data_IF_950096511123
#
_entry.id   IF_950096511123
#
_cell.length_a   1.000
_cell.length_b   1.000
_cell.length_c   1.000
_cell.angle_alpha   90.00
_cell.angle_beta   90.00
_cell.angle_gamma   90.00
#
_symmetry.space_group_name_H-M   'P 1'
#
loop_
_entity.id
_entity.type
_entity.pdbx_description
1 polymer ?
#
# COMPACT_ATOMS: atom_id res chain seq x y z
N UNK A 1 -22.65 -47.34 47.14
CA UNK A 1 -21.56 -47.46 46.59
C UNK A 1 -22.31 -48.21 45.05
N UNK A 2 -22.31 -47.01 44.23
CA UNK A 2 -23.09 -47.18 42.82
C UNK A 2 -21.66 -46.62 41.63
N UNK A 3 -21.53 -47.20 40.81
CA UNK A 3 -20.75 -47.15 39.65
C UNK A 3 -20.64 -46.00 38.55
N UNK A 4 -19.76 -45.17 38.39
CA UNK A 4 -19.16 -44.06 37.57
C UNK A 4 -20.20 -44.69 35.89
N UNK A 5 -20.42 -44.10 35.21
CA UNK A 5 -20.47 -44.19 33.78
C UNK A 5 -20.74 -43.22 33.14
N UNK A 6 -19.41 -43.30 32.04
CA UNK A 6 -19.48 -42.00 30.58
C UNK A 6 -20.74 -40.87 30.44
N UNK A 7 -20.06 -39.92 29.93
CA UNK A 7 -20.30 -39.34 28.78
C UNK A 7 -20.10 -37.93 29.03
N UNK A 8 -18.74 -37.51 28.31
CA UNK A 8 -18.53 -36.08 27.25
C UNK A 8 -17.75 -36.82 26.68
N UNK A 9 -17.56 -37.23 25.73
CA UNK A 9 -16.79 -36.93 23.93
C UNK A 9 -18.22 -36.68 22.89
N UNK A 10 -17.45 -35.65 22.62
CA UNK A 10 -18.53 -35.07 21.41
C UNK A 10 -18.73 -33.41 21.20
N UNK A 11 -17.77 -33.15 20.73
CA UNK A 11 -17.71 -31.38 20.81
C UNK A 11 -16.31 -30.96 20.26
N UNK A 12 -15.93 -31.57 19.74
CA UNK A 12 -14.19 -30.97 19.27
C UNK A 12 -14.68 -30.94 17.23
N UNK A 13 -15.07 -31.87 17.09
CA UNK A 13 -15.26 -31.99 15.55
C UNK A 13 -16.14 -31.71 14.29
N UNK A 14 -17.20 -30.39 15.33
CA UNK A 14 -17.81 -29.43 14.32
C UNK A 14 -17.27 -27.59 14.58
N UNK A 15 -16.28 -27.36 14.96
CA UNK A 15 -15.82 -26.26 14.74
C UNK A 15 -14.49 -26.19 13.81
N UNK A 16 -13.69 -26.98 13.42
CA UNK A 16 -13.09 -27.15 12.12
C UNK A 16 -13.34 -27.01 10.22
N UNK A 17 -15.15 -27.46 10.92
CA UNK A 17 -15.65 -27.24 9.40
C UNK A 17 -15.98 -25.84 8.45
N UNK A 18 -16.46 -25.26 9.22
CA UNK A 18 -16.83 -23.47 8.85
C UNK A 18 -15.47 -22.51 9.32
N UNK A 19 -14.18 -22.73 9.07
CA UNK A 19 -12.92 -21.97 9.18
C UNK A 19 -12.60 -22.25 7.64
N UNK A 20 -13.10 -22.99 6.62
CA UNK A 20 -12.50 -22.94 5.25
C UNK A 20 -13.09 -22.22 4.27
N UNK A 21 -14.81 -21.79 4.45
CA UNK A 21 -15.33 -21.03 3.80
C UNK A 21 -15.40 -19.73 3.46
N UNK A 22 -14.42 -19.06 4.23
CA UNK A 22 -14.04 -17.26 4.14
C UNK A 22 -12.93 -16.78 3.12
N UNK A 23 -12.09 -17.83 2.93
CA UNK A 23 -10.58 -17.58 2.51
C UNK A 23 -11.38 -17.89 0.50
N UNK A 24 -12.63 -18.27 0.03
CA UNK A 24 -12.42 -18.51 -1.25
C UNK A 24 -12.46 -17.70 -2.00
N UNK A 25 -12.66 -16.03 -1.20
CA UNK A 25 -13.22 -15.60 -2.46
C UNK A 25 -11.28 -14.66 -2.88
N UNK A 26 -10.18 -15.21 -2.78
CA UNK A 26 -9.37 -14.19 -2.58
C UNK A 26 -8.07 -14.88 -3.69
N UNK A 27 -8.63 -16.07 -4.20
CA UNK A 27 -7.17 -17.14 -5.23
C UNK A 27 -7.67 -17.19 -6.43
N UNK A 28 -7.81 -16.22 -7.49
CA UNK A 28 -8.16 -16.41 -8.81
C UNK A 28 -7.71 -15.62 -9.46
N UNK A 29 -5.98 -15.11 -9.50
CA UNK A 29 -5.60 -14.54 -10.99
C UNK A 29 -4.08 -14.87 -10.44
N UNK A 30 -3.05 -15.32 -9.25
CA UNK A 30 -1.95 -15.44 -9.24
C UNK A 30 -1.04 -16.66 -9.39
N UNK A 31 -1.45 -17.61 -9.97
CA UNK A 31 -0.65 -18.38 -10.69
C UNK A 31 -0.89 -19.59 -12.09
N UNK A 32 -0.39 -18.60 -12.64
CA UNK A 32 0.20 -19.49 -14.07
C UNK A 32 0.64 -18.37 -15.11
N UNK A 33 2.02 -18.21 -15.15
CA UNK A 33 3.27 -17.74 -16.12
C UNK A 33 4.64 -17.84 -15.47
N UNK A 34 6.06 -18.01 -15.96
CA UNK A 34 6.08 -18.82 -17.02
C UNK A 34 7.43 -19.54 -16.86
N UNK A 35 7.21 -20.96 -16.43
CA UNK A 35 8.23 -21.63 -16.61
C UNK A 35 8.56 -22.75 -17.86
N UNK A 36 9.36 -21.68 -18.77
CA UNK A 36 9.51 -22.69 -20.20
C UNK A 36 9.52 -21.38 -21.19
N UNK A 37 10.70 -21.47 -22.11
CA UNK A 37 11.59 -21.36 -23.09
C UNK A 37 12.44 -21.64 -23.26
N UNK A 38 13.48 -22.62 -23.25
CA UNK A 38 15.37 -22.91 -23.56
C UNK A 38 14.48 -22.92 -25.27
N UNK A 39 15.30 -22.18 -26.36
CA UNK A 39 15.40 -22.20 -27.91
C UNK A 39 16.40 -21.66 -28.56
N UNK A 40 17.49 -22.01 -28.39
CA UNK A 40 18.21 -21.13 -29.64
C UNK A 40 18.17 -21.75 -30.84
N UNK A 41 18.78 -20.53 -31.86
CA UNK A 41 18.69 -20.76 -33.08
C UNK A 41 19.53 -19.26 -33.84
N UNK A 42 20.86 -19.38 -33.39
CA UNK A 42 21.49 -18.95 -35.01
C UNK A 42 22.11 -17.73 -35.40
N UNK A 43 23.15 -17.65 -35.47
CA UNK A 43 24.16 -16.68 -36.26
C UNK A 43 23.90 -16.46 -37.61
N UNK A 44 23.24 -15.65 -38.12
CA UNK A 44 23.44 -15.14 -39.91
C UNK A 44 23.91 -14.29 -39.99
N UNK A 45 24.94 -13.88 -40.79
CA UNK A 45 25.56 -12.54 -41.28
C UNK A 45 25.11 -12.67 -42.69
N UNK A 46 24.38 -11.85 -42.98
CA UNK A 46 24.55 -11.23 -45.11
C UNK A 46 25.90 -11.04 -44.66
N UNK A 47 26.81 -11.86 -46.27
CA UNK A 47 27.36 -10.58 -47.08
C UNK A 47 27.15 -9.52 -48.00
N UNK A 48 28.00 -9.08 -48.22
CA UNK A 48 28.09 -8.11 -49.54
C UNK A 48 27.03 -7.41 -50.37
N UNK A 49 27.68 -6.75 -50.70
CA UNK A 49 27.52 -5.16 -51.92
C UNK A 49 26.27 -4.77 -51.88
N UNK A 50 26.69 -3.29 -51.30
CA UNK A 50 26.41 -2.28 -51.51
C UNK A 50 27.08 -1.37 -52.11
N UNK A 51 26.91 -0.98 -53.44
CA UNK A 51 27.39 0.09 -54.62
C UNK A 51 27.39 1.24 -54.34
N UNK A 52 28.26 1.67 -54.21
CA UNK A 52 28.77 2.86 -54.18
C UNK A 52 28.34 3.96 -54.92
N UNK A 53 26.73 4.94 -54.17
CA UNK A 53 26.09 5.43 -54.82
C UNK A 53 26.23 7.08 -53.44
N UNK A 54 26.86 7.70 -53.92
CA UNK A 54 27.46 9.22 -53.40
C UNK A 54 26.23 9.65 -52.57
N UNK A 55 25.31 9.41 -51.27
CA UNK A 55 25.12 10.76 -50.74
C UNK A 55 25.75 11.31 -49.68
N UNK A 56 25.47 12.64 -50.11
CA UNK A 56 26.08 13.92 -49.57
C UNK A 56 25.13 13.76 -48.60
N UNK A 57 25.64 14.21 -47.10
CA UNK A 57 25.12 14.86 -45.80
C UNK A 57 24.73 13.27 -45.10
N UNK A 58 25.73 12.73 -44.69
CA UNK A 58 25.83 11.55 -43.63
C UNK A 58 26.04 12.07 -42.37
N UNK A 59 26.21 13.50 -42.08
CA UNK A 59 26.26 14.16 -40.54
C UNK A 59 24.86 15.10 -40.43
N UNK A 60 23.91 15.14 -41.68
CA UNK A 60 22.16 15.40 -41.26
C UNK A 60 20.98 14.67 -40.67
N UNK A 61 21.60 13.32 -41.30
CA UNK A 61 20.46 12.16 -40.54
C UNK A 61 21.15 12.20 -39.62
N UNK A 62 22.31 11.74 -39.64
CA UNK A 62 22.56 10.82 -38.08
C UNK A 62 22.45 12.28 -36.78
N UNK A 63 22.56 13.24 -36.89
CA UNK A 63 21.88 14.52 -36.32
C UNK A 63 20.34 14.59 -36.02
N UNK A 64 19.37 14.07 -36.75
CA UNK A 64 18.01 14.02 -36.94
C UNK A 64 17.63 12.69 -36.31
N UNK A 65 18.67 11.72 -36.40
CA UNK A 65 18.07 10.25 -35.33
C UNK A 65 18.58 10.66 -34.52
N UNK A 66 19.25 11.17 -33.96
CA UNK A 66 19.60 11.40 -32.87
C UNK A 66 19.08 12.28 -32.13
N UNK A 67 18.64 13.30 -32.72
CA UNK A 67 17.20 14.26 -32.11
C UNK A 67 16.47 13.24 -31.52
N UNK A 68 15.68 12.68 -32.49
CA UNK A 68 14.70 11.77 -32.75
C UNK A 68 14.35 10.44 -31.43
N UNK A 69 15.51 10.19 -31.64
CA UNK A 69 15.75 9.16 -30.50
C UNK A 69 15.77 9.70 -29.01
N UNK A 70 16.45 10.88 -29.47
CA UNK A 70 16.67 11.51 -27.40
C UNK A 70 15.32 12.03 -27.60
N UNK A 71 14.11 12.41 -28.18
CA UNK A 71 12.69 13.36 -28.06
C UNK A 71 12.20 11.95 -27.40
N UNK A 72 12.49 10.54 -28.62
CA UNK A 72 11.30 9.58 -28.40
C UNK A 72 11.62 8.91 -26.83
N UNK A 73 13.22 8.93 -26.12
CA UNK A 73 13.69 8.33 -24.82
C UNK A 73 13.19 9.35 -23.92
N UNK A 74 13.22 10.80 -24.04
CA UNK A 74 12.37 11.73 -23.30
C UNK A 74 11.00 11.47 -22.93
N UNK A 75 10.29 11.26 -23.89
CA UNK A 75 9.06 11.26 -24.24
C UNK A 75 8.53 9.88 -23.43
N UNK A 76 9.25 8.71 -23.88
CA UNK A 76 9.03 7.44 -23.21
C UNK A 76 9.05 7.24 -21.92
N UNK A 77 10.39 8.20 -21.05
CA UNK A 77 10.71 8.79 -19.94
C UNK A 77 9.77 8.97 -18.90
N UNK A 78 9.26 10.08 -19.44
CA UNK A 78 7.96 11.15 -18.99
C UNK A 78 7.04 10.45 -18.55
N UNK A 79 6.11 9.41 -19.69
CA UNK A 79 5.44 8.38 -20.30
C UNK A 79 5.65 7.39 -18.72
N UNK A 80 6.72 6.62 -18.81
CA UNK A 80 6.88 5.77 -17.24
C UNK A 80 6.86 6.53 -16.08
N UNK A 81 7.34 7.27 -15.95
CA UNK A 81 7.66 8.36 -14.74
C UNK A 81 6.09 8.30 -14.58
N UNK A 82 4.99 9.28 -15.31
CA UNK A 82 3.65 9.02 -14.99
C UNK A 82 2.84 7.97 -14.17
N UNK A 83 3.13 6.60 -15.31
CA UNK A 83 2.66 5.54 -14.62
C UNK A 83 3.28 5.03 -12.98
N UNK A 84 4.63 5.55 -13.05
CA UNK A 84 5.31 5.21 -11.27
C UNK A 84 4.10 6.13 -10.67
N UNK A 85 4.41 7.23 -10.85
CA UNK A 85 3.47 8.01 -10.01
C UNK A 85 2.08 7.99 -9.65
N UNK A 86 1.34 7.61 -10.65
CA UNK A 86 -0.06 7.43 -10.67
C UNK A 86 0.02 5.88 -9.74
N UNK A 87 0.51 4.64 -10.00
CA UNK A 87 0.92 4.01 -9.12
C UNK A 87 1.03 4.03 -7.47
N UNK A 88 2.32 4.97 -7.40
CA UNK A 88 2.30 5.65 -6.11
C UNK A 88 1.19 6.16 -5.19
N UNK A 89 0.15 7.31 -6.28
CA UNK A 89 -0.61 7.92 -5.53
C UNK A 89 -1.65 6.57 -5.56
N UNK A 90 -2.21 5.78 -6.11
CA UNK A 90 -3.01 4.52 -5.94
C UNK A 90 -2.62 3.58 -4.65
N UNK A 91 -1.45 3.24 -4.24
CA UNK A 91 -1.00 2.39 -2.83
C UNK A 91 -1.34 3.65 -1.58
N UNK A 92 -1.08 5.02 -1.87
CA UNK A 92 -1.46 6.06 -0.81
C UNK A 92 -2.48 5.49 -0.22
N UNK A 93 -3.36 6.08 -1.24
CA UNK A 93 -4.98 6.07 -1.23
C UNK A 93 -5.37 4.84 -0.54
N UNK A 94 -5.02 3.91 -1.31
CA UNK A 94 -5.04 2.41 -1.07
C UNK A 94 -4.82 2.59 0.81
N UNK A 95 -3.87 2.68 1.01
CA UNK A 95 -3.59 2.74 2.82
C UNK A 95 -4.22 3.34 3.50
N UNK A 96 -4.66 4.85 2.96
CA UNK A 96 -5.90 5.50 4.04
C UNK A 96 -7.04 5.25 4.25
N UNK A 97 -7.67 4.09 3.03
CA UNK A 97 -9.03 3.93 2.74
C UNK A 97 -9.71 3.31 4.04
N UNK A 98 -8.58 2.75 5.01
CA UNK A 98 -10.21 2.48 5.71
C UNK A 98 -9.08 2.56 7.47
N UNK A 99 -10.13 2.55 8.39
CA UNK A 99 -9.64 3.43 9.74
C UNK A 99 -8.78 2.60 10.46
N UNK A 100 -8.37 1.30 10.65
CA UNK A 100 -7.48 1.48 11.09
C UNK A 100 -6.18 1.72 10.95
N UNK A 101 -6.06 1.43 9.65
CA UNK A 101 -4.79 2.13 9.08
C UNK A 101 -4.81 3.68 9.03
N UNK A 102 -5.51 4.39 9.31
CA UNK A 102 -5.51 5.79 9.38
C UNK A 102 -4.98 5.91 10.82
N UNK A 103 -5.91 5.56 11.56
CA UNK A 103 -5.28 5.34 13.27
C UNK A 103 -3.76 5.07 13.33
N UNK A 104 -3.36 4.23 12.57
CA UNK A 104 -1.72 3.68 12.63
C UNK A 104 -1.20 4.93 12.40
N UNK A 105 -1.41 5.24 11.08
CA UNK A 105 -0.69 6.41 10.46
C UNK A 105 -0.38 7.16 11.46
N UNK A 106 -1.66 8.10 11.60
CA UNK A 106 -1.61 8.92 12.78
C UNK A 106 -0.49 8.70 14.10
N UNK A 107 -0.69 7.52 14.65
CA UNK A 107 -0.11 7.13 15.79
C UNK A 107 1.63 7.43 15.46
N UNK A 108 1.58 7.36 14.27
CA UNK A 108 3.43 6.80 13.53
C UNK A 108 4.27 8.60 13.59
N UNK A 109 3.12 8.74 13.09
CA UNK A 109 2.87 10.37 12.82
C UNK A 109 3.24 12.06 14.25
N UNK A 110 2.71 11.38 15.15
CA UNK A 110 2.56 11.54 16.13
C UNK A 110 4.09 11.37 16.97
N UNK A 111 4.46 9.95 17.12
CA UNK A 111 5.51 9.58 17.27
C UNK A 111 7.01 9.63 17.39
N UNK A 112 8.12 10.04 17.33
CA UNK A 112 9.34 10.35 17.23
C UNK A 112 9.25 8.99 15.45
N UNK A 113 10.78 9.84 14.98
CA UNK A 113 10.74 8.67 13.11
C UNK A 113 10.80 6.92 13.40
N UNK A 114 12.40 6.75 14.81
CA UNK A 114 13.21 6.02 15.42
C UNK A 114 12.20 5.37 15.88
N UNK A 115 10.80 5.91 16.53
CA UNK A 115 9.92 5.14 17.60
C UNK A 115 9.27 3.67 16.69
N UNK A 116 8.50 3.02 17.64
CA UNK A 116 7.93 2.23 17.67
C UNK A 116 6.50 2.44 18.31
N UNK A 117 5.24 2.17 17.46
CA UNK A 117 3.68 2.04 18.29
C UNK A 117 3.31 1.63 18.66
N UNK A 118 2.83 0.78 19.91
CA UNK A 118 1.71 -0.59 20.35
C UNK A 118 1.01 -0.78 19.59
N UNK A 119 0.58 -2.05 19.10
CA UNK A 119 -0.94 -2.46 18.44
C UNK A 119 -1.45 -3.50 19.43
N UNK A 120 -2.44 -3.66 19.57
CA UNK A 120 -3.48 -2.99 18.71
C UNK A 120 -3.99 -1.38 19.14
N UNK A 121 -3.38 -1.09 20.09
CA UNK A 121 -3.70 0.14 20.88
C UNK A 121 -3.68 1.28 19.92
N UNK A 122 -2.46 1.86 19.28
CA UNK A 122 -2.45 2.56 17.87
C UNK A 122 -3.09 2.65 16.94
N UNK A 123 -4.11 1.78 16.89
CA UNK A 123 -5.10 1.55 15.73
C UNK A 123 -6.70 1.12 15.68
N UNK A 124 -6.77 1.55 16.96
CA UNK A 124 -7.80 1.51 17.40
C UNK A 124 -8.83 3.04 17.22
N UNK A 125 -10.48 2.92 16.37
CA UNK A 125 -10.74 4.32 16.72
C UNK A 125 -11.51 4.92 17.73
N UNK A 126 -11.61 5.32 18.56
CA UNK A 126 -11.78 5.62 20.21
C UNK A 126 -13.33 6.11 19.75
N UNK A 127 -13.89 6.25 18.67
CA UNK A 127 -15.28 6.29 18.52
C UNK A 127 -16.63 5.23 17.70
N UNK A 128 -15.99 4.06 17.68
CA UNK A 128 -16.33 2.66 17.11
C UNK A 128 -15.92 2.03 18.01
N UNK A 129 -16.92 1.23 19.38
CA UNK A 129 -16.72 -0.05 20.05
C UNK A 129 -16.31 -1.09 18.79
N UNK A 130 -15.17 -1.36 19.09
CA UNK A 130 -14.48 -2.73 18.66
C UNK A 130 -14.03 -3.65 18.92
N UNK A 131 -14.22 -4.78 19.16
CA UNK A 131 -13.48 -6.50 19.27
C UNK A 131 -12.16 -6.53 19.20
N UNK A 132 -11.21 -6.19 20.46
CA UNK A 132 -9.77 -5.98 20.10
C UNK A 132 -9.53 -7.42 19.34
N UNK A 133 -10.17 -8.38 19.50
CA UNK A 133 -9.08 -9.59 19.15
C UNK A 133 -9.34 -9.94 18.14
N UNK A 134 -10.48 -9.20 17.07
CA UNK A 134 -11.27 -9.14 15.63
C UNK A 134 -9.90 -8.15 15.45
N UNK A 135 -9.54 -6.96 15.77
CA UNK A 135 -8.73 -6.25 15.16
C UNK A 135 -7.62 -6.87 15.31
N UNK A 136 -6.90 -7.24 16.13
CA UNK A 136 -5.99 -7.94 16.30
C UNK A 136 -5.35 -8.79 14.75
N UNK A 137 -6.30 -9.45 14.95
CA UNK A 137 -6.64 -10.63 13.76
C UNK A 137 -6.52 -10.04 12.86
N UNK A 138 -7.25 -8.88 12.13
CA UNK A 138 -7.39 -8.31 10.90
C UNK A 138 -5.97 -7.15 10.88
N UNK A 139 -5.73 -6.95 11.91
CA UNK A 139 -3.90 -6.02 11.91
C UNK A 139 -2.51 -6.89 11.17
N UNK A 140 -2.79 -8.02 11.62
CA UNK A 140 -2.23 -9.19 11.65
C UNK A 140 -2.33 -9.67 10.08
N UNK A 141 -3.45 -9.82 9.47
CA UNK A 141 -3.23 -10.24 8.03
C UNK A 141 -4.27 -9.88 6.98
N UNK A 142 -4.62 -8.25 7.32
CA UNK A 142 -4.79 -7.57 6.36
C UNK A 142 -3.85 -6.50 6.59
N UNK A 143 -3.96 -5.77 7.67
CA UNK A 143 -3.62 -4.40 7.38
C UNK A 143 -2.32 -3.84 7.60
N UNK A 144 -1.46 -5.11 8.27
CA UNK A 144 0.16 -4.57 8.83
C UNK A 144 0.98 -5.24 7.41
N UNK A 145 0.60 -6.23 6.81
CA UNK A 145 0.98 -6.68 5.72
C UNK A 145 1.07 -6.09 4.95
N UNK A 146 -0.12 -5.20 4.02
CA UNK A 146 -0.34 -4.17 3.13
C UNK A 146 0.15 -2.96 3.44
N UNK A 147 0.54 -2.44 4.71
CA UNK A 147 1.00 -1.02 4.62
C UNK A 147 2.84 -1.90 4.70
N UNK A 148 3.39 -2.66 5.07
CA UNK A 148 4.72 -2.84 5.09
C UNK A 148 4.90 -3.59 3.61
N UNK A 149 4.13 -4.33 2.16
CA UNK A 149 3.99 -4.09 1.65
C UNK A 149 4.74 -3.42 0.42
N UNK A 150 4.16 -1.94 0.69
CA UNK A 150 4.39 -1.03 0.46
C UNK A 150 5.38 -0.18 0.74
N UNK A 151 6.04 -0.68 1.82
CA UNK A 151 7.02 -0.16 2.51
C UNK A 151 6.82 1.44 3.30
N UNK A 152 5.61 1.55 3.64
CA UNK A 152 5.29 2.33 4.17
C UNK A 152 5.22 2.07 5.58
N UNK A 153 5.60 0.70 6.35
CA UNK A 153 5.78 0.54 7.64
C UNK A 153 6.31 -0.11 7.82
N UNK A 154 7.49 -0.73 8.97
CA UNK A 154 7.66 -2.01 9.50
C UNK A 154 7.06 -2.51 10.63
N UNK A 155 6.77 -3.72 10.91
CA UNK A 155 6.03 -4.20 11.85
C UNK A 155 6.94 -5.47 12.50
N UNK A 156 7.39 -5.75 14.05
CA UNK A 156 7.31 -6.89 14.83
C UNK A 156 5.69 -7.39 15.55
N UNK A 157 6.45 -8.77 15.79
CA UNK A 157 5.16 -9.47 16.06
C UNK A 157 4.96 -9.96 17.53
N UNK A 158 6.29 -9.69 18.33
CA UNK A 158 6.53 -10.10 19.20
C UNK A 158 7.49 -9.01 19.98
N UNK A 159 7.10 -7.88 20.45
CA UNK A 159 5.85 -7.41 21.00
C UNK A 159 5.29 -6.78 19.62
N UNK A 160 3.36 -6.90 19.52
CA UNK A 160 3.33 -6.44 18.10
C UNK A 160 3.12 -5.11 18.57
N UNK A 161 4.15 -4.61 17.44
CA UNK A 161 4.45 -3.07 17.22
C UNK A 161 4.96 -2.59 15.79
N UNK A 162 4.26 -1.42 15.79
CA UNK A 162 4.61 -0.68 14.38
C UNK A 162 5.69 0.44 14.32
N UNK A 163 6.51 0.46 12.92
CA UNK A 163 7.47 1.67 13.07
C UNK A 163 6.97 2.26 11.94
N UNK A 164 7.91 3.34 11.33
CA UNK A 164 7.83 4.14 10.34
C UNK A 164 8.86 3.00 9.10
N UNK A 165 8.46 2.92 8.39
CA UNK A 165 8.89 2.47 6.91
C UNK A 165 9.67 3.63 6.10
N UNK A 166 10.59 3.10 5.10
CA UNK A 166 11.21 3.88 4.27
C UNK A 166 10.76 4.87 3.34
N UNK A 167 9.02 4.21 2.79
CA UNK A 167 8.35 5.37 2.50
C UNK A 167 7.21 6.10 3.31
N UNK A 168 7.08 6.09 4.60
CA UNK A 168 6.62 6.86 5.58
C UNK A 168 5.71 7.95 5.01
N UNK A 169 6.88 8.71 4.71
CA UNK A 169 7.00 10.14 4.78
C UNK A 169 5.54 10.38 3.06
N UNK A 170 5.55 9.43 2.18
CA UNK A 170 3.82 9.61 1.45
C UNK A 170 2.68 9.21 1.60
N UNK A 171 2.70 8.68 2.86
CA UNK A 171 1.32 8.64 3.51
C UNK A 171 1.49 9.55 4.30
N UNK A 172 2.58 9.67 5.06
CA UNK A 172 2.37 10.79 6.44
C UNK A 172 2.14 12.08 5.89
N UNK A 173 2.42 12.62 4.69
CA UNK A 173 2.01 13.60 3.84
C UNK A 173 0.68 13.53 3.68
N UNK A 174 0.51 13.25 3.44
CA UNK A 174 -1.34 12.91 2.78
C UNK A 174 -2.02 13.36 3.94
N UNK A 175 -2.03 12.32 4.98
CA UNK A 175 -2.84 12.70 6.35
C UNK A 175 -2.67 13.68 6.78
N UNK A 176 -1.38 14.49 7.38
CA UNK A 176 -0.53 15.74 7.71
C UNK A 176 -1.62 17.29 7.01
N UNK A 177 -1.68 16.67 5.41
CA UNK A 177 -1.83 18.02 4.81
C UNK A 177 -3.80 17.33 4.82
N UNK A 178 -4.64 16.53 4.87
CA UNK A 178 -6.04 16.65 5.68
C UNK A 178 -6.27 17.16 6.73
N UNK A 179 -5.37 16.52 7.60
CA UNK A 179 -5.49 17.51 8.98
C UNK A 179 -4.90 18.73 9.29
N UNK A 180 -4.25 19.61 8.65
CA UNK A 180 -4.30 21.00 8.21
C UNK A 180 -4.76 21.61 8.24
N UNK A 181 -5.78 21.00 7.71
CA UNK A 181 -7.19 21.47 6.22
C UNK A 181 -7.90 21.15 6.87
N UNK A 182 -8.14 20.71 7.95
CA UNK A 182 -9.82 19.97 8.43
C UNK A 182 -10.81 20.50 8.37
N UNK A 183 -11.00 21.92 8.55
CA UNK A 183 -11.80 23.09 8.52
C UNK A 183 -12.54 23.22 7.08
N UNK A 184 -11.97 22.91 5.68
CA UNK A 184 -11.79 23.07 4.46
C UNK A 184 -12.36 21.36 4.05
N UNK A 185 -12.23 20.68 4.72
CA UNK A 185 -13.28 19.41 4.36
C UNK A 185 -14.39 19.31 4.55
N UNK A 186 -14.77 18.33 3.42
CA UNK A 186 -16.44 18.39 3.16
C UNK A 186 -17.12 17.91 4.84
N UNK A 187 -17.83 18.05 5.61
CA UNK A 187 -18.40 17.63 6.48
C UNK A 187 -19.00 15.73 6.02
N UNK A 188 -19.42 15.70 5.13
CA UNK A 188 -19.62 14.19 4.80
C UNK A 188 -18.57 13.05 5.37
N UNK A 189 -16.85 13.46 5.21
CA UNK A 189 -16.00 13.03 4.94
C UNK A 189 -15.69 13.13 6.63
N UNK A 190 -15.82 14.66 7.55
CA UNK A 190 -15.71 15.11 8.80
C UNK A 190 -16.45 13.95 9.93
N UNK A 191 -17.92 14.18 9.54
CA UNK A 191 -18.57 13.45 10.48
C UNK A 191 -18.31 11.96 10.42
N UNK A 192 -17.58 11.71 11.55
CA UNK A 192 -17.15 10.01 12.24
C UNK A 192 -15.67 10.39 12.21
N UNK A 193 -14.77 11.31 11.80
CA UNK A 193 -13.56 11.09 11.99
C UNK A 193 -12.85 12.57 13.04
N UNK A 194 -12.85 11.74 13.77
CA UNK A 194 -12.01 12.13 15.48
C UNK A 194 -11.26 13.58 15.26
N UNK A 195 -10.33 13.16 14.79
CA UNK A 195 -9.31 13.60 14.08
C UNK A 195 -8.99 14.81 13.45
N UNK A 196 -10.41 14.87 12.38
CA UNK A 196 -10.16 15.93 11.55
C UNK A 196 -11.75 16.68 12.38
N UNK A 197 -12.42 16.59 12.97
CA UNK A 197 -13.49 16.92 14.33
C UNK A 197 -12.87 17.47 14.92
N UNK A 198 -11.68 17.10 16.13
CA UNK A 198 -10.72 18.45 16.58
C UNK A 198 -9.93 18.75 16.45
N UNK A 199 -9.34 18.79 15.21
CA UNK A 199 -8.60 19.98 14.62
C UNK A 199 -9.36 21.30 14.06
N UNK A 200 -10.69 20.97 13.67
CA UNK A 200 -11.85 21.52 12.84
C UNK A 200 -12.05 22.38 14.61
N UNK A 201 -12.30 21.75 15.53
CA UNK A 201 -12.63 22.26 17.15
C UNK A 201 -11.51 23.39 17.56
N UNK A 202 -10.34 22.75 17.70
CA UNK A 202 -9.42 23.56 18.11
C UNK A 202 -9.29 24.87 17.20
N UNK A 203 -9.50 24.73 16.23
CA UNK A 203 -9.01 25.62 15.02
C UNK A 203 -10.64 26.85 15.20
N UNK A 204 -11.76 26.39 15.36
CA UNK A 204 -12.82 27.20 15.99
C UNK A 204 -12.66 27.69 17.08
N UNK A 205 -11.96 27.51 17.71
CA UNK A 205 -12.26 27.49 19.40
C UNK A 205 -11.47 28.99 19.57
N UNK A 206 -9.88 29.02 19.13
CA UNK A 206 -8.95 30.03 18.75
C UNK A 206 -9.71 31.14 18.47
N UNK A 207 -10.20 31.02 16.93
CA UNK A 207 -10.83 32.09 16.15
C UNK A 207 -12.11 32.87 17.31
N UNK A 208 -12.26 32.45 18.81
CA UNK A 208 -13.67 33.06 19.23
C UNK A 208 -12.56 33.90 20.22
N UNK A 209 -11.72 33.61 20.68
CA UNK A 209 -10.43 34.24 21.70
C UNK A 209 -9.81 35.64 20.94
N UNK A 210 -9.73 35.81 19.98
CA UNK A 210 -8.92 37.14 19.33
C UNK A 210 -10.55 38.05 19.01
#
# INVERSE_FOLDING_TARGET
MEAQRDSSKNGSEARTARYQESCTGCLTERQQACCSIRGSVVSERPSSEFNSLNIVHHDSIYVVVQKHVASYTMTQQRYQNGKQVIRRWDEVFKAVAVEPRRQLIVALLDAHPDETVPLPESAINPNVPQDLEVLRQELYHCHLPMLSDHEFITWESEPLVAGRGPRFDEVGVVIDSLQSNATGVPDSLVFGCQRLERERQERFDDSVTE
#
